data_IF_239090496580
#
_entry.id   IF_239090496580
#
_cell.length_a   1.000
_cell.length_b   1.000
_cell.length_c   1.000
_cell.angle_alpha   90.00
_cell.angle_beta   90.00
_cell.angle_gamma   90.00
#
_symmetry.space_group_name_H-M   'P 1'
#
loop_
_entity.id
_entity.type
_entity.pdbx_description
1 polymer ?
#
# COMPACT_ATOMS: atom_id res chain seq x y z
N UNK A 1 6.25 -7.56 15.79
CA UNK A 1 4.95 -7.15 15.58
C UNK A 1 5.12 -7.15 13.84
N UNK A 2 4.62 -7.75 12.98
CA UNK A 2 4.51 -8.01 11.41
C UNK A 2 3.92 -5.99 10.99
N UNK A 3 4.24 -5.91 9.82
CA UNK A 3 4.16 -4.68 9.44
C UNK A 3 3.50 -4.68 8.23
N UNK A 4 2.53 -3.93 7.76
CA UNK A 4 2.15 -3.76 6.55
C UNK A 4 1.90 -2.60 5.86
N UNK A 5 2.38 -2.67 4.51
CA UNK A 5 2.46 -1.34 4.13
C UNK A 5 1.26 -1.17 3.04
N UNK A 6 0.75 -0.26 2.70
CA UNK A 6 -0.59 0.30 2.15
C UNK A 6 0.24 0.41 0.86
N UNK A 7 0.02 -0.14 -0.16
CA UNK A 7 0.69 0.65 -1.46
C UNK A 7 0.05 1.44 -2.41
N UNK A 8 -0.46 2.90 -1.50
CA UNK A 8 -1.70 3.45 -1.69
C UNK A 8 -1.35 4.76 -1.69
N UNK A 9 -1.55 6.21 -2.22
CA UNK A 9 -1.09 7.14 -2.10
C UNK A 9 -3.04 7.93 -1.74
N UNK A 10 -3.16 7.04 -2.01
CA UNK A 10 -5.26 7.56 -1.44
C UNK A 10 -5.78 7.51 -0.59
N UNK A 11 -5.56 8.39 0.29
CA UNK A 11 -6.12 9.17 1.62
C UNK A 11 -7.56 8.14 2.30
N UNK A 12 -8.45 8.35 1.65
CA UNK A 12 -9.84 7.57 1.73
C UNK A 12 -9.59 6.50 1.88
N UNK A 13 -9.40 5.61 0.93
CA UNK A 13 -8.49 4.22 1.04
C UNK A 13 -7.95 3.83 2.01
N UNK A 14 -6.57 4.51 2.33
CA UNK A 14 -6.31 3.84 3.57
C UNK A 14 -6.78 4.53 4.86
N UNK A 15 -7.96 5.47 5.60
CA UNK A 15 -8.15 5.39 6.29
C UNK A 15 -9.33 4.45 6.24
N UNK A 16 -9.83 4.13 5.26
CA UNK A 16 -10.89 2.89 5.31
C UNK A 16 -10.21 1.60 5.62
N UNK A 17 -8.83 1.15 4.90
CA UNK A 17 -8.24 -0.21 5.28
C UNK A 17 -7.63 0.01 6.79
N UNK A 18 -7.06 1.44 6.57
CA UNK A 18 -6.88 1.35 8.72
C UNK A 18 -7.73 0.69 9.26
N UNK A 19 -8.83 1.04 9.49
CA UNK A 19 -10.31 1.04 9.92
C UNK A 19 -10.51 -0.65 10.32
N UNK A 20 -10.19 -0.50 9.23
CA UNK A 20 -11.00 -2.79 8.73
C UNK A 20 -9.81 -3.51 9.52
N UNK A 21 -8.83 -2.75 9.23
CA UNK A 21 -7.58 -3.52 10.08
C UNK A 21 -7.17 -3.54 11.57
N UNK A 22 -8.00 -2.68 12.35
CA UNK A 22 -7.59 -1.99 13.47
C UNK A 22 -7.69 -3.05 14.59
N UNK A 23 -8.64 -3.93 14.51
CA UNK A 23 -8.30 -4.86 15.33
C UNK A 23 -7.30 -6.20 15.29
N UNK A 24 -6.61 -6.14 14.23
CA UNK A 24 -5.45 -7.34 13.65
C UNK A 24 -4.18 -6.92 14.75
N UNK A 25 -3.17 -8.01 14.99
CA UNK A 25 -2.23 -7.17 15.32
C UNK A 25 -0.74 -7.58 14.30
N UNK A 26 -1.21 -6.38 13.68
CA UNK A 26 -0.48 -5.82 12.46
C UNK A 26 -0.30 -4.09 12.89
N UNK A 27 1.25 -3.65 12.65
CA UNK A 27 1.50 -2.46 12.10
C UNK A 27 1.07 -1.65 10.51
N UNK A 28 0.07 -1.56 10.47
CA UNK A 28 -0.58 -0.74 9.31
C UNK A 28 -0.26 0.85 9.29
N UNK A 29 0.90 0.61 8.04
CA UNK A 29 1.51 2.02 7.49
C UNK A 29 0.97 2.31 6.04
N UNK A 30 1.16 3.12 5.81
CA UNK A 30 1.22 3.70 4.21
C UNK A 30 2.28 4.43 3.88
N UNK A 31 2.24 4.52 2.50
CA UNK A 31 3.80 5.28 1.82
C UNK A 31 4.32 6.61 2.76
N UNK A 32 3.17 7.38 2.90
CA UNK A 32 3.69 8.57 3.67
C UNK A 32 4.30 8.55 5.19
N UNK A 33 3.79 7.62 6.03
CA UNK A 33 4.55 6.85 6.86
C UNK A 33 5.32 6.65 7.27
N UNK A 34 6.66 6.05 5.88
CA UNK A 34 7.66 5.25 5.88
C UNK A 34 8.20 6.85 4.93
N UNK A 35 7.80 7.58 4.40
CA UNK A 35 8.48 8.90 3.90
C UNK A 35 8.96 8.53 2.40
N UNK A 36 7.96 7.59 1.48
CA UNK A 36 8.15 6.88 0.48
C UNK A 36 7.55 7.95 -0.65
N UNK A 37 7.79 8.36 -1.47
CA UNK A 37 6.98 8.69 -2.35
C UNK A 37 7.22 8.30 -4.13
N UNK A 38 6.44 7.29 -4.47
CA UNK A 38 6.74 6.40 -5.69
C UNK A 38 5.71 6.58 -6.15
N UNK A 39 5.94 6.88 -7.83
CA UNK A 39 4.39 7.03 -8.82
C UNK A 39 4.97 5.65 -9.49
N UNK A 40 3.82 4.56 -9.51
CA UNK A 40 4.33 3.67 -10.34
C UNK A 40 3.03 3.45 -11.25
N UNK A 41 3.17 3.30 -12.44
CA UNK A 41 3.11 3.18 -13.76
C UNK A 41 1.22 1.97 -13.70
N UNK A 42 0.16 2.39 -13.74
CA UNK A 42 -0.63 1.99 -14.10
C UNK A 42 -1.12 1.21 -15.21
N UNK A 43 -0.51 0.45 -15.95
CA UNK A 43 -0.70 0.38 -17.58
C UNK A 43 -1.12 -0.95 -17.59
N UNK A 44 -1.52 -1.89 -16.49
CA UNK A 44 -2.32 -3.27 -16.69
C UNK A 44 -3.63 -2.91 -17.39
N UNK A 45 -4.42 -4.03 -17.76
CA UNK A 45 -5.52 -3.57 -17.90
C UNK A 45 -6.75 -3.97 -17.17
N UNK A 46 -6.67 -4.74 -16.09
CA UNK A 46 -7.23 -5.20 -14.90
C UNK A 46 -6.72 -4.28 -13.78
N UNK A 47 -7.87 -3.78 -12.51
CA UNK A 47 -7.76 -3.45 -11.63
C UNK A 47 -6.85 -4.33 -10.77
N UNK A 48 -6.94 -5.79 -10.55
CA UNK A 48 -6.05 -6.73 -9.82
C UNK A 48 -4.70 -6.60 -10.79
N UNK A 49 -4.14 -6.59 -12.12
CA UNK A 49 -3.18 -5.98 -12.65
C UNK A 49 -2.10 -5.06 -11.99
N UNK A 50 -2.81 -3.86 -11.99
CA UNK A 50 -2.62 -2.63 -11.20
C UNK A 50 -2.09 -2.60 -10.07
N UNK A 51 -3.17 -3.28 -9.11
CA UNK A 51 -3.09 -3.22 -7.25
C UNK A 51 -1.65 -4.54 -7.40
N UNK A 52 -1.81 -5.48 -8.14
CA UNK A 52 -0.28 -6.52 -7.68
C UNK A 52 0.75 -5.66 -8.15
N UNK A 53 1.14 -5.05 -9.55
CA UNK A 53 2.17 -4.01 -9.83
C UNK A 53 2.31 -3.57 -8.96
N UNK A 54 1.31 -2.10 -8.23
CA UNK A 54 2.01 -1.01 -7.18
C UNK A 54 2.58 -1.88 -6.21
N UNK A 55 2.01 -2.86 -5.75
CA UNK A 55 2.66 -3.73 -4.63
C UNK A 55 3.92 -4.35 -4.87
N UNK A 56 3.94 -4.97 -5.76
CA UNK A 56 5.42 -5.79 -6.70
C UNK A 56 6.50 -4.31 -6.44
N UNK A 57 6.18 -3.24 -7.14
CA UNK A 57 7.36 -2.24 -7.42
C UNK A 57 7.43 -1.25 -6.11
N UNK A 58 6.47 -1.39 -5.13
CA UNK A 58 6.83 -0.79 -4.17
C UNK A 58 7.61 -1.13 -3.14
N UNK A 59 7.72 -3.04 -2.65
CA UNK A 59 8.28 -4.03 -2.04
C UNK A 59 9.67 -3.92 -2.57
N UNK A 60 9.84 -3.78 -3.75
CA UNK A 60 11.25 -3.89 -4.43
C UNK A 60 11.75 -3.07 -3.96
N UNK A 61 11.81 -1.63 -4.04
CA UNK A 61 11.42 -0.13 -3.61
C UNK A 61 11.96 -0.16 -2.22
N UNK A 62 11.54 -1.10 -0.77
CA UNK A 62 11.90 -1.25 -0.16
C UNK A 62 12.69 -2.21 0.86
N UNK A 63 13.61 -2.83 -0.49
CA UNK A 63 14.79 -3.99 0.02
C UNK A 63 16.03 -3.67 -0.37
#
# INVERSE_FOLDING_TARGET
MKKLIIASNNQGKIKEIKKVLENIPLKVLSLNDIGVDIDVEEDGITFEENAKKKSEEIYKELI
#
